data_IF_310830756419
#
_entry.id   IF_310830756419
#
_cell.length_a   1.000
_cell.length_b   1.000
_cell.length_c   1.000
_cell.angle_alpha   90.00
_cell.angle_beta   90.00
_cell.angle_gamma   90.00
#
_symmetry.space_group_name_H-M   'P 1'
#
loop_
_entity.id
_entity.type
_entity.pdbx_description
1 polymer ?
#
# COMPACT_ATOMS: atom_id res chain seq x y z
N UNK A 1 -21.25 -35.09 -10.14
CA UNK A 1 -21.57 -34.16 -9.02
C UNK A 1 -20.86 -34.57 -7.66
N UNK A 2 -21.10 -36.05 -7.08
CA UNK A 2 -20.25 -36.41 -5.99
C UNK A 2 -18.74 -36.04 -5.83
N UNK A 3 -17.99 -35.97 -6.71
CA UNK A 3 -16.75 -35.12 -6.50
C UNK A 3 -16.16 -33.89 -6.25
N UNK A 4 -17.44 -33.17 -6.02
CA UNK A 4 -17.13 -32.10 -5.05
C UNK A 4 -17.70 -31.86 -3.99
N UNK A 5 -18.11 -32.70 -3.27
CA UNK A 5 -18.49 -32.55 -1.95
C UNK A 5 -17.28 -32.95 -1.23
N UNK A 6 -16.67 -34.68 -1.70
CA UNK A 6 -15.44 -34.96 -1.00
C UNK A 6 -14.45 -34.02 -0.63
N UNK A 7 -15.14 -32.96 -1.55
CA UNK A 7 -13.29 -32.08 -1.72
C UNK A 7 -13.60 -30.87 -0.70
N UNK A 8 -14.75 -30.00 -0.48
CA UNK A 8 -15.13 -29.67 0.76
C UNK A 8 -15.48 -29.60 2.23
N UNK A 9 -15.49 -31.35 2.25
CA UNK A 9 -15.42 -32.08 3.64
C UNK A 9 -13.59 -32.01 3.95
N UNK A 10 -12.69 -32.05 3.43
CA UNK A 10 -10.89 -32.09 3.51
C UNK A 10 -10.53 -30.73 3.41
N UNK A 11 -10.98 -29.53 3.40
CA UNK A 11 -10.84 -28.32 3.65
C UNK A 11 -11.30 -27.89 4.93
N UNK A 12 -12.74 -28.60 5.06
CA UNK A 12 -13.44 -27.93 6.74
C UNK A 12 -12.54 -29.15 7.60
N UNK A 13 -11.79 -29.85 7.66
CA UNK A 13 -11.24 -30.92 8.11
C UNK A 13 -9.58 -30.12 8.46
N UNK A 14 -9.23 -29.29 7.66
CA UNK A 14 -7.63 -28.61 7.47
C UNK A 14 -8.09 -27.43 8.81
N UNK A 15 -9.15 -27.28 8.53
CA UNK A 15 -9.52 -25.65 9.29
C UNK A 15 -9.81 -26.13 10.23
N UNK A 16 -10.26 -26.71 11.06
CA UNK A 16 -10.65 -27.46 12.18
C UNK A 16 -9.26 -28.07 13.10
N UNK A 17 -8.15 -28.57 11.90
CA UNK A 17 -6.82 -28.87 12.94
C UNK A 17 -6.18 -27.71 13.04
N UNK A 18 -6.44 -26.67 12.00
CA UNK A 18 -5.65 -25.38 12.47
C UNK A 18 -6.40 -24.40 13.48
N UNK A 19 -7.17 -24.58 13.98
CA UNK A 19 -7.80 -23.60 14.91
C UNK A 19 -7.82 -24.83 15.75
N UNK A 20 -7.69 -25.81 15.85
CA UNK A 20 -7.59 -26.86 17.50
C UNK A 20 -6.34 -26.42 17.83
N UNK A 21 -5.28 -26.21 16.93
CA UNK A 21 -3.72 -25.68 17.34
C UNK A 21 -3.30 -24.40 17.74
N UNK A 22 -4.38 -23.87 17.55
CA UNK A 22 -4.80 -22.99 18.05
C UNK A 22 -4.93 -22.33 19.38
N UNK A 23 -6.23 -23.28 20.03
CA UNK A 23 -6.76 -23.71 20.80
C UNK A 23 -5.89 -24.19 22.13
N UNK A 24 -4.95 -25.63 21.65
CA UNK A 24 -4.25 -26.11 22.18
C UNK A 24 -2.77 -24.91 22.74
N UNK A 25 -2.58 -23.82 22.22
CA UNK A 25 -1.55 -23.04 22.67
C UNK A 25 -2.21 -21.23 23.33
N UNK A 26 -3.75 -21.80 23.63
CA UNK A 26 -3.95 -20.72 24.25
C UNK A 26 -3.85 -20.88 26.12
N UNK A 27 -2.58 -20.09 26.46
CA UNK A 27 -2.52 -20.43 27.69
C UNK A 27 -3.38 -20.14 28.66
N UNK A 28 -3.48 -20.52 30.00
CA UNK A 28 -4.54 -20.27 30.79
C UNK A 28 -5.26 -19.00 31.20
N UNK A 29 -4.78 -17.51 30.60
CA UNK A 29 -5.02 -16.34 30.65
C UNK A 29 -6.73 -16.09 30.05
N UNK A 30 -7.20 -16.90 29.71
CA UNK A 30 -8.85 -16.84 29.77
C UNK A 30 -9.90 -17.13 30.77
N UNK A 31 -9.06 -18.26 31.19
CA UNK A 31 -9.27 -18.66 32.77
C UNK A 31 -9.60 -17.60 33.93
N UNK A 32 -7.93 -16.99 33.67
CA UNK A 32 -8.10 -15.85 35.35
C UNK A 32 -9.18 -14.50 34.60
N UNK A 33 -9.65 -14.12 33.84
CA UNK A 33 -10.34 -13.18 33.22
C UNK A 33 -12.07 -14.06 34.13
N UNK A 34 -12.03 -15.08 33.75
CA UNK A 34 -13.38 -15.62 34.45
C UNK A 34 -12.77 -15.24 36.08
N UNK A 35 -12.55 -15.17 36.33
CA UNK A 35 -11.96 -15.41 38.03
C UNK A 35 -11.33 -14.49 38.77
N UNK A 36 -11.36 -13.34 38.17
CA UNK A 36 -11.39 -11.67 38.96
C UNK A 36 -9.54 -11.36 39.16
N UNK A 37 -8.38 -12.53 38.52
CA UNK A 37 -7.25 -11.42 38.31
C UNK A 37 -6.88 -11.06 37.54
N UNK A 38 -6.58 -9.46 37.53
CA UNK A 38 -5.81 -9.19 37.02
C UNK A 38 -4.56 -8.73 37.08
N UNK A 39 -3.83 -10.34 36.82
CA UNK A 39 -2.49 -9.88 37.06
C UNK A 39 -1.89 -9.13 35.72
N UNK A 40 -1.44 -8.10 35.92
CA UNK A 40 -0.18 -7.27 34.99
C UNK A 40 0.30 -8.28 34.80
N UNK A 41 1.03 -8.02 32.89
CA UNK A 41 1.61 -9.35 32.97
C UNK A 41 3.49 -9.36 33.26
N UNK A 42 3.48 -10.67 33.95
CA UNK A 42 5.16 -10.42 34.96
C UNK A 42 5.95 -9.84 34.04
N UNK A 43 6.52 -8.80 34.76
CA UNK A 43 7.17 -7.26 33.89
C UNK A 43 8.66 -7.78 33.03
N UNK A 44 9.42 -9.02 33.59
CA UNK A 44 10.66 -9.52 33.29
C UNK A 44 9.65 -10.15 31.73
N UNK A 45 10.14 -10.28 30.49
CA UNK A 45 10.58 -10.55 29.11
C UNK A 45 11.29 -12.06 29.36
N UNK A 46 11.15 -12.96 29.33
CA UNK A 46 12.00 -14.42 29.46
C UNK A 46 12.87 -13.84 28.38
N UNK A 47 14.25 -14.69 28.76
CA UNK A 47 15.09 -14.54 27.28
C UNK A 47 14.42 -14.87 25.99
N UNK A 48 13.58 -15.69 26.25
CA UNK A 48 13.09 -16.46 24.78
C UNK A 48 12.32 -15.50 24.02
N UNK A 49 11.42 -14.92 25.13
CA UNK A 49 10.51 -13.74 24.81
C UNK A 49 11.36 -12.28 23.87
N UNK A 50 12.38 -12.27 24.47
CA UNK A 50 13.70 -11.12 24.20
C UNK A 50 14.11 -11.57 23.02
N UNK A 51 14.69 -12.87 22.66
CA UNK A 51 15.10 -13.11 21.26
C UNK A 51 14.49 -13.79 20.40
N UNK A 52 12.90 -13.75 20.81
CA UNK A 52 11.83 -13.74 19.84
C UNK A 52 11.78 -12.47 19.49
N UNK A 53 11.58 -11.08 19.88
CA UNK A 53 11.16 -9.73 19.87
C UNK A 53 12.94 -9.79 18.87
N UNK A 54 13.97 -9.73 19.09
CA UNK A 54 14.77 -9.92 18.54
C UNK A 54 14.90 -10.25 17.26
N UNK A 55 14.34 -11.77 16.86
CA UNK A 55 14.40 -12.12 15.43
C UNK A 55 13.48 -11.16 14.34
N UNK A 56 12.05 -10.93 15.18
CA UNK A 56 11.04 -10.25 14.45
C UNK A 56 11.68 -8.90 14.19
N UNK A 57 12.28 -8.29 14.97
CA UNK A 57 12.87 -6.76 14.34
C UNK A 57 13.80 -7.06 13.35
N UNK A 58 14.50 -7.53 13.51
CA UNK A 58 15.85 -8.20 12.39
C UNK A 58 14.74 -8.41 10.89
N UNK A 59 14.02 -9.45 11.65
CA UNK A 59 13.23 -9.49 10.55
C UNK A 59 12.40 -8.49 9.75
N UNK A 60 11.71 -7.32 10.56
CA UNK A 60 11.35 -6.50 9.72
C UNK A 60 12.14 -5.21 9.38
N UNK A 61 13.20 -5.39 9.70
CA UNK A 61 14.43 -4.91 8.90
C UNK A 61 14.70 -4.93 8.12
N UNK A 62 15.04 -6.24 7.59
CA UNK A 62 15.36 -6.61 6.38
C UNK A 62 13.65 -6.46 5.68
N UNK A 63 12.88 -6.83 5.49
CA UNK A 63 11.75 -6.60 4.74
C UNK A 63 11.52 -4.89 4.53
N UNK A 64 11.60 -4.59 5.48
CA UNK A 64 11.70 -2.49 4.91
C UNK A 64 13.13 -1.71 4.04
N UNK A 65 13.87 -2.42 4.18
CA UNK A 65 15.11 -2.78 2.99
C UNK A 65 14.44 -3.11 1.76
N UNK A 66 13.88 -4.08 1.35
CA UNK A 66 13.06 -5.25 0.44
C UNK A 66 12.59 -3.99 -0.09
N UNK A 67 11.99 -3.48 0.65
CA UNK A 67 10.24 -2.13 0.02
C UNK A 67 10.67 -1.11 -0.13
N UNK A 68 11.94 -0.88 0.08
CA UNK A 68 13.04 0.63 -0.01
C UNK A 68 13.36 0.36 -1.40
N UNK A 69 14.39 -0.76 -1.95
CA UNK A 69 14.32 -1.30 -2.68
C UNK A 69 13.37 -1.20 -4.25
N UNK A 70 12.22 -2.03 -3.78
CA UNK A 70 11.26 -1.89 -4.83
C UNK A 70 10.71 -0.57 -4.84
N UNK A 71 10.70 0.46 -4.23
CA UNK A 71 10.01 1.34 -4.29
C UNK A 71 10.89 2.57 -5.42
N UNK A 72 12.28 2.37 -4.87
CA UNK A 72 13.01 3.38 -5.87
C UNK A 72 13.19 2.43 -7.21
N UNK A 73 12.70 1.08 -7.47
CA UNK A 73 13.12 0.92 -8.73
C UNK A 73 11.58 1.10 -9.62
N UNK A 74 10.02 1.25 -8.70
CA UNK A 74 9.16 1.25 -9.26
C UNK A 74 9.11 3.31 -9.24
N UNK A 75 9.66 3.81 -8.95
CA UNK A 75 9.81 5.45 -9.31
C UNK A 75 10.93 5.59 -10.18
N UNK A 76 11.88 5.25 -10.37
CA UNK A 76 12.55 4.93 -11.63
C UNK A 76 11.92 4.31 -13.11
N UNK A 77 10.48 3.37 -13.04
CA UNK A 77 10.22 2.85 -14.07
C UNK A 77 9.21 3.60 -14.34
N UNK A 78 8.77 4.82 -13.21
CA UNK A 78 7.88 5.81 -13.76
C UNK A 78 8.68 7.03 -14.12
N UNK A 79 9.57 7.20 -14.27
CA UNK A 79 10.35 8.50 -14.55
C UNK A 79 10.50 7.72 -16.11
N UNK A 80 11.06 6.72 -15.91
CA UNK A 80 11.70 6.47 -17.65
C UNK A 80 10.48 5.86 -18.38
N UNK A 81 9.57 6.12 -17.80
CA UNK A 81 8.33 5.69 -18.81
C UNK A 81 7.56 7.06 -18.94
N UNK A 82 7.81 7.90 -18.45
CA UNK A 82 7.24 9.56 -18.84
C UNK A 82 8.15 10.25 -19.33
N UNK A 83 9.34 9.68 -19.19
CA UNK A 83 10.44 10.35 -20.63
C UNK A 83 10.51 9.47 -21.63
N UNK A 84 9.94 8.25 -21.95
CA UNK A 84 9.75 7.77 -22.84
C UNK A 84 8.32 7.63 -23.27
N UNK A 85 7.49 8.56 -23.03
CA UNK A 85 5.94 8.64 -23.53
C UNK A 85 5.53 7.55 -23.23
N UNK A 86 5.65 6.47 -22.78
CA UNK A 86 5.03 5.18 -22.24
C UNK A 86 5.76 4.19 -21.62
N UNK A 87 5.12 3.02 -21.57
CA UNK A 87 5.55 1.96 -20.74
C UNK A 87 6.33 1.15 -20.68
N UNK A 88 7.52 1.55 -19.83
CA UNK A 88 8.96 0.67 -20.38
C UNK A 88 8.94 -0.72 -20.03
N UNK A 89 9.74 -1.62 -20.35
CA UNK A 89 10.28 -2.64 -19.74
C UNK A 89 10.15 -2.77 -18.58
N UNK A 90 9.51 -3.99 -17.31
CA UNK A 90 9.60 -3.65 -16.37
C UNK A 90 10.49 -4.96 -16.10
N UNK A 91 11.38 -4.37 -14.65
CA UNK A 91 12.30 -5.14 -14.06
C UNK A 91 12.31 -6.72 -13.48
N UNK A 92 12.57 -7.44 -14.39
CA UNK A 92 12.42 -9.23 -13.97
C UNK A 92 12.59 -9.65 -12.50
N UNK A 93 12.98 -8.92 -11.52
CA UNK A 93 13.06 -9.24 -10.40
C UNK A 93 12.17 -8.52 -9.42
N UNK A 94 11.61 -7.74 -9.50
CA UNK A 94 10.17 -7.39 -9.13
C UNK A 94 9.29 -8.36 -8.62
N UNK A 95 8.18 -8.04 -7.72
CA UNK A 95 7.07 -9.00 -7.43
C UNK A 95 6.54 -8.87 -8.17
N UNK A 96 5.84 -9.93 -8.83
CA UNK A 96 5.20 -10.61 -9.71
C UNK A 96 3.33 -9.40 -9.56
N UNK A 97 3.07 -8.95 -8.15
CA UNK A 97 1.78 -7.88 -8.10
C UNK A 97 2.53 -6.72 -8.84
N UNK A 98 3.94 -6.23 -8.65
CA UNK A 98 4.23 -4.91 -9.06
C UNK A 98 4.21 -5.08 -10.14
N UNK A 99 4.42 -6.22 -11.16
CA UNK A 99 4.86 -6.34 -12.53
C UNK A 99 3.52 -6.40 -13.27
N UNK A 100 2.67 -7.06 -12.64
CA UNK A 100 1.24 -7.22 -13.72
C UNK A 100 0.40 -5.65 -13.49
N UNK A 101 1.12 -5.07 -12.61
CA UNK A 101 0.37 -3.39 -12.05
C UNK A 101 0.79 -2.30 -12.94
N UNK A 102 2.36 -2.35 -12.61
CA UNK A 102 3.06 -1.16 -13.70
C UNK A 102 2.84 -0.73 -14.76
N UNK A 103 2.41 -2.06 -15.79
CA UNK A 103 1.91 -1.66 -17.68
C UNK A 103 0.58 -1.15 -17.20
N UNK A 104 0.06 -1.21 -16.26
CA UNK A 104 -1.41 -0.29 -16.45
C UNK A 104 -1.51 1.02 -15.66
N UNK A 105 -0.21 1.36 -15.36
CA UNK A 105 -0.57 2.92 -14.81
C UNK A 105 -0.85 3.91 -16.15
N UNK A 106 -1.69 5.16 -15.76
CA UNK A 106 -1.64 6.08 -16.50
C UNK A 106 -0.70 7.08 -16.15
N UNK A 107 -0.33 8.22 -17.39
CA UNK A 107 0.53 9.29 -17.48
C UNK A 107 0.35 9.77 -16.02
N UNK A 108 -0.46 10.36 -15.88
CA UNK A 108 -1.14 10.98 -14.29
C UNK A 108 -1.19 10.38 -13.08
N UNK A 109 -1.10 8.63 -13.02
CA UNK A 109 -0.57 8.27 -11.98
C UNK A 109 0.87 8.14 -11.78
N UNK A 110 1.73 7.66 -12.89
CA UNK A 110 3.19 7.54 -12.76
C UNK A 110 3.67 8.92 -12.17
N UNK A 111 3.15 10.44 -13.12
CA UNK A 111 3.51 11.68 -12.52
C UNK A 111 3.37 11.80 -10.77
N UNK A 112 1.91 11.29 -10.77
CA UNK A 112 1.65 11.88 -8.86
C UNK A 112 2.51 10.64 -8.02
N UNK A 113 3.21 9.11 -8.92
CA UNK A 113 4.14 8.31 -8.00
C UNK A 113 5.64 9.24 -7.96
N UNK A 114 5.96 9.78 -9.00
CA UNK A 114 7.11 10.44 -9.49
C UNK A 114 7.38 11.93 -8.35
N UNK A 115 6.28 12.32 -7.67
CA UNK A 115 6.37 13.78 -7.24
C UNK A 115 5.62 13.39 -5.53
N UNK A 116 5.19 11.85 -5.71
CA UNK A 116 5.15 11.34 -4.13
C UNK A 116 6.62 11.01 -3.45
N UNK A 117 6.43 11.50 -1.53
CA UNK A 117 7.86 10.44 -0.93
C UNK A 117 7.64 9.28 -1.41
N UNK A 118 8.90 8.40 -1.04
CA UNK A 118 9.21 7.59 -0.98
C UNK A 118 9.19 6.68 -0.11
N UNK A 119 8.56 7.39 1.24
CA UNK A 119 8.02 6.79 2.22
C UNK A 119 6.56 6.18 1.85
N UNK A 120 5.50 7.11 1.29
CA UNK A 120 4.34 7.13 0.66
C UNK A 120 4.16 6.13 -0.59
N UNK A 121 5.49 6.19 -1.12
CA UNK A 121 5.45 4.55 -2.60
C UNK A 121 5.50 3.48 -1.97
N UNK A 122 6.48 3.44 -0.93
CA UNK A 122 6.65 2.05 -0.20
C UNK A 122 5.54 1.87 0.53
N UNK A 123 4.65 2.57 1.38
CA UNK A 123 3.79 2.57 2.17
C UNK A 123 2.55 1.84 1.11
N UNK A 124 2.31 2.67 -0.09
CA UNK A 124 1.32 2.25 -0.68
C UNK A 124 1.59 0.93 -1.88
N UNK A 125 2.62 0.41 -1.76
CA UNK A 125 3.02 -0.75 -2.31
C UNK A 125 2.69 -1.94 -1.43
N UNK A 126 3.13 -1.67 -0.09
CA UNK A 126 3.14 -2.70 0.91
C UNK A 126 1.53 -2.99 1.75
N UNK A 127 0.36 -2.27 0.79
CA UNK A 127 -0.65 -1.63 1.03
C UNK A 127 -1.09 -1.36 2.68
N UNK A 128 -0.46 -0.39 2.68
CA UNK A 128 -0.78 0.13 4.49
C UNK A 128 -1.71 1.05 4.28
N UNK A 129 -1.18 2.07 3.03
CA UNK A 129 -2.03 3.28 2.75
C UNK A 129 -2.13 3.56 1.16
N UNK A 130 -3.22 3.84 0.60
CA UNK A 130 -3.32 4.19 -0.39
C UNK A 130 -2.87 5.42 -0.80
N UNK A 131 -1.86 5.72 -2.34
CA UNK A 131 -1.49 7.01 -2.36
C UNK A 131 -2.59 7.34 -3.71
N UNK A 132 -3.48 9.14 -2.80
CA UNK A 132 -4.06 9.54 -3.38
C UNK A 132 -3.62 9.39 -5.27
N UNK A 133 -5.13 9.17 -6.06
CA UNK A 133 -4.88 9.31 -7.57
C UNK A 133 -4.42 8.04 -8.57
N UNK A 134 -3.74 7.33 -7.29
CA UNK A 134 -3.25 6.09 -8.14
C UNK A 134 -3.68 4.82 -7.18
N UNK A 135 -3.86 4.21 -8.52
CA UNK A 135 -4.50 2.39 -8.66
C UNK A 135 -3.99 1.84 -7.77
N UNK A 136 -4.42 1.34 -6.74
CA UNK A 136 -4.05 0.03 -5.77
C UNK A 136 -3.13 -0.92 -6.67
N UNK A 137 -2.14 -1.30 -5.76
CA UNK A 137 -1.25 -2.01 -6.04
C UNK A 137 -2.31 -3.82 -6.38
N UNK A 138 -2.54 -3.64 -8.25
CA UNK A 138 -3.40 -4.86 -8.57
C UNK A 138 -3.34 -5.22 -9.65
N UNK A 139 -3.46 -6.50 -9.88
CA UNK A 139 -3.60 -6.60 -11.86
C UNK A 139 -4.29 -5.71 -12.58
N UNK A 140 -3.64 -5.12 -13.31
CA UNK A 140 -4.69 -3.80 -14.55
C UNK A 140 -4.12 -4.68 -15.60
N UNK A 141 -5.37 -3.69 -16.08
CA UNK A 141 -5.45 -3.65 -18.02
C UNK A 141 -3.91 -3.29 -18.39
N UNK A 142 -3.03 -3.72 -18.94
CA UNK A 142 -2.29 -3.23 -19.95
C UNK A 142 -2.33 -1.86 -20.45
N UNK A 143 -1.86 -0.69 -20.03
CA UNK A 143 -2.51 0.53 -20.96
C UNK A 143 -1.15 0.33 -22.71
N UNK A 144 -2.11 0.62 -23.58
CA UNK A 144 -1.43 0.06 -24.80
C UNK A 144 -0.59 1.16 -25.36
N UNK A 145 -1.26 2.43 -25.06
CA UNK A 145 -0.76 3.79 -25.46
C UNK A 145 -1.04 4.62 -24.29
N UNK A 146 0.35 5.35 -23.93
CA UNK A 146 0.31 6.61 -23.18
C UNK A 146 -0.77 7.68 -24.26
N UNK A 147 -1.50 8.51 -23.92
CA UNK A 147 -1.96 9.56 -24.53
C UNK A 147 -0.95 10.79 -24.16
N UNK A 148 -0.54 10.81 -25.17
CA UNK A 148 0.66 12.46 -25.15
C UNK A 148 -0.17 13.42 -25.19
N UNK A 149 -1.48 13.44 -25.07
CA UNK A 149 -2.22 15.14 -24.87
C UNK A 149 -1.79 15.42 -23.93
N UNK A 150 -0.95 16.71 -23.71
CA UNK A 150 -0.66 17.63 -22.41
C UNK A 150 -1.92 17.67 -21.59
N UNK A 151 -2.61 17.25 -20.08
CA UNK A 151 -3.43 18.28 -19.79
C UNK A 151 -3.07 19.56 -19.94
N UNK A 152 -2.69 20.84 -20.46
CA UNK A 152 -2.96 21.74 -20.37
C UNK A 152 -4.17 21.88 -20.33
N UNK A 153 -4.47 22.34 -19.09
CA UNK A 153 -5.66 22.13 -18.77
C UNK A 153 -6.01 23.82 -18.60
N UNK A 154 -6.84 24.17 -19.52
CA UNK A 154 -6.90 25.75 -20.06
C UNK A 154 -6.53 26.78 -18.76
N UNK A 155 -5.91 27.49 -18.98
CA UNK A 155 -5.59 28.27 -17.68
C UNK A 155 -6.99 28.64 -17.47
N UNK A 156 -7.33 28.82 -16.00
CA UNK A 156 -8.75 29.22 -15.83
C UNK A 156 -8.47 30.93 -15.86
N UNK A 157 -9.69 31.57 -16.79
CA UNK A 157 -9.60 32.55 -17.20
C UNK A 157 -9.57 33.76 -16.05
N UNK A 158 -8.30 34.55 -15.87
CA UNK A 158 -7.65 35.11 -14.24
C UNK A 158 -8.46 36.53 -15.15
N UNK A 159 -9.72 36.63 -14.98
CA UNK A 159 -10.29 38.23 -15.08
C UNK A 159 -11.55 37.70 -13.94
N UNK A 160 -12.15 39.03 -13.94
CA UNK A 160 -11.08 40.10 -13.32
C UNK A 160 -11.67 40.66 -12.14
N UNK A 161 -11.00 41.08 -11.28
CA UNK A 161 -11.18 41.62 -9.71
C UNK A 161 -11.71 43.09 -9.93
N UNK A 162 -13.33 43.28 -10.63
CA UNK A 162 -13.57 44.55 -10.54
C UNK A 162 -13.74 45.44 -9.09
N UNK A 163 -12.38 46.22 -9.08
CA UNK A 163 -12.21 47.02 -8.53
C UNK A 163 -13.15 48.05 -8.72
N UNK A 164 -14.46 47.86 -8.27
CA UNK A 164 -15.75 49.05 -8.11
C UNK A 164 -15.08 49.96 -7.43
N UNK A 165 -13.94 50.61 -7.24
CA UNK A 165 -13.46 52.09 -6.93
C UNK A 165 -14.34 53.36 -6.86
N UNK A 166 -15.32 53.33 -5.83
CA UNK A 166 -16.19 54.21 -5.42
C UNK A 166 -15.77 55.66 -5.99
N UNK A 167 -16.35 56.17 -6.59
CA UNK A 167 -15.17 58.01 -6.64
C UNK A 167 -16.14 58.51 -5.55
N UNK A 168 -15.63 58.90 -4.54
CA UNK A 168 -15.49 60.24 -3.70
C UNK A 168 -16.06 61.03 -4.35
N UNK A 169 -18.03 61.32 -3.64
CA UNK A 169 -18.35 62.38 -3.98
C UNK A 169 -18.39 64.01 -3.21
N UNK A 170 -17.49 65.04 -3.02
CA UNK A 170 -17.53 65.68 -2.49
C UNK A 170 -18.67 67.30 -2.88
N UNK A 171 -19.65 66.95 -1.94
CA UNK A 171 -20.74 68.27 -2.16
C UNK A 171 -21.80 68.20 -0.64
N UNK A 172 -21.73 69.46 0.02
CA UNK A 172 -21.08 70.85 -0.03
C UNK A 172 -21.00 71.35 1.27
#
# INVERSE_FOLDING_TARGET
MLKNIVSAIGAALRGVFALARSFVSIPGRLASVLFGGAAAPPAEDTPAVQDLAAQVAQADAEARDNYAQISAAIWRWCVDSLIAEGPVAVPAWLPRPVKEWLPGLTPQEAETIVSADKQAIQAHVCGLYGLPGVSKVQRLAPVKEWSTEPACGEPAPVFAVEATREPASPRA
#
